data_IF_054648239145
#
_entry.id   IF_054648239145
#
_cell.length_a   1.000
_cell.length_b   1.000
_cell.length_c   1.000
_cell.angle_alpha   90.00
_cell.angle_beta   90.00
_cell.angle_gamma   90.00
#
_symmetry.space_group_name_H-M   'P 1'
#
loop_
_entity.id
_entity.type
_entity.pdbx_description
1 polymer ?
#
# COMPACT_ATOMS: atom_id res chain seq x y z
N UNK A 1 -17.87 6.81 -9.16
CA UNK A 1 -16.95 5.60 -8.55
C UNK A 1 -17.27 5.51 -7.17
N UNK A 2 -16.43 4.71 -6.37
CA UNK A 2 -16.81 4.27 -5.45
C UNK A 2 -16.77 5.46 -4.12
N UNK A 3 -16.39 6.35 -3.82
CA UNK A 3 -16.98 7.37 -3.32
C UNK A 3 -18.69 8.27 -3.96
N UNK A 4 -19.08 7.28 -4.82
CA UNK A 4 -20.51 8.21 -5.11
C UNK A 4 -21.22 6.99 -4.27
N UNK A 5 -20.89 5.90 -3.91
CA UNK A 5 -22.06 4.68 -2.92
C UNK A 5 -21.27 4.51 -1.50
N UNK A 6 -22.86 5.31 -0.88
CA UNK A 6 -22.55 5.62 0.55
C UNK A 6 -22.07 4.01 1.34
N UNK A 7 -21.15 3.89 1.95
CA UNK A 7 -20.56 2.87 2.58
C UNK A 7 -19.96 1.84 1.62
N UNK A 8 -19.19 2.49 1.18
CA UNK A 8 -18.35 1.94 0.32
C UNK A 8 -17.33 2.60 -0.27
N UNK A 9 -15.85 1.93 0.53
CA UNK A 9 -14.37 2.53 0.15
C UNK A 9 -13.92 1.52 -0.90
N UNK A 10 -12.38 2.28 -1.13
CA UNK A 10 -11.15 1.52 -2.38
C UNK A 10 -10.95 0.88 -1.48
N UNK A 11 -9.92 -0.70 -2.06
CA UNK A 11 -9.19 -1.10 -1.29
C UNK A 11 -7.89 -0.37 -2.12
N UNK A 12 -6.71 -0.18 -1.61
CA UNK A 12 -5.19 0.18 -2.10
C UNK A 12 -4.32 -0.86 -2.09
N UNK A 13 -4.19 -1.23 -3.11
CA UNK A 13 -2.83 -2.03 -3.58
C UNK A 13 -1.65 -0.80 -3.60
N UNK A 14 -0.65 -0.82 -2.94
CA UNK A 14 0.34 -0.08 -3.54
C UNK A 14 1.37 -0.43 -4.30
N UNK A 15 1.58 -1.92 -4.14
CA UNK A 15 2.78 -2.56 -4.80
C UNK A 15 1.91 -2.35 -6.28
N UNK A 16 0.58 -2.86 -6.60
CA UNK A 16 0.10 -2.93 -8.16
C UNK A 16 0.48 -1.08 -8.92
N UNK A 17 0.06 -0.82 -7.66
CA UNK A 17 0.07 0.91 -7.78
C UNK A 17 1.69 1.27 -8.31
N UNK A 18 2.18 0.65 -7.41
CA UNK A 18 3.98 1.10 -8.45
C UNK A 18 3.95 0.06 -9.56
N UNK A 19 3.83 -1.09 -9.60
CA UNK A 19 3.94 -2.02 -10.99
C UNK A 19 3.26 -1.68 -12.14
N UNK A 20 2.63 -0.87 -12.28
CA UNK A 20 1.52 -0.13 -13.42
C UNK A 20 2.91 0.19 -14.34
N UNK A 21 3.60 1.58 -13.67
CA UNK A 21 4.62 2.55 -14.21
C UNK A 21 6.03 2.81 -13.82
N UNK A 22 6.63 1.81 -12.93
CA UNK A 22 7.67 2.14 -11.94
C UNK A 22 7.59 3.32 -11.23
N UNK A 23 6.53 4.28 -10.82
CA UNK A 23 6.57 5.33 -10.13
C UNK A 23 6.28 4.75 -8.95
N UNK A 24 5.62 6.02 -8.16
CA UNK A 24 4.72 5.33 -6.61
C UNK A 24 5.61 4.55 -5.92
N UNK A 25 7.05 4.83 -5.39
CA UNK A 25 7.45 3.75 -5.16
C UNK A 25 8.85 4.92 -3.98
N UNK A 26 8.22 5.92 -3.62
CA UNK A 26 9.16 6.67 -2.39
C UNK A 26 8.24 7.12 -1.54
N UNK A 27 8.88 7.46 -0.08
CA UNK A 27 8.24 8.04 1.06
C UNK A 27 7.16 9.88 0.26
N UNK A 28 7.75 10.10 -0.25
CA UNK A 28 7.32 11.93 -0.75
C UNK A 28 6.28 11.22 -1.77
N UNK A 29 6.10 10.50 -2.33
CA UNK A 29 5.32 10.19 -3.72
C UNK A 29 4.30 9.14 -3.07
N UNK A 30 4.09 8.64 -1.85
CA UNK A 30 3.19 7.99 -1.07
C UNK A 30 2.77 8.74 0.01
N UNK A 31 3.29 9.95 0.30
CA UNK A 31 2.72 11.05 1.37
C UNK A 31 1.71 11.78 -0.23
N UNK A 32 2.29 11.88 -0.98
CA UNK A 32 0.86 12.06 -1.93
C UNK A 32 -0.42 11.71 -2.24
N UNK A 33 -0.02 10.52 -2.41
CA UNK A 33 -1.17 9.29 -2.35
C UNK A 33 -1.96 9.51 -1.31
N UNK A 34 -1.60 9.35 -0.12
CA UNK A 34 -2.33 9.61 1.19
C UNK A 34 -3.47 10.59 1.43
N UNK A 35 -2.09 11.86 0.90
CA UNK A 35 -2.98 13.06 0.76
C UNK A 35 -4.18 12.69 -0.28
N UNK A 36 -4.02 12.55 -1.29
CA UNK A 36 -4.74 12.46 -2.50
C UNK A 36 -6.40 11.44 -1.81
N UNK A 37 -5.84 10.59 -0.68
CA UNK A 37 -7.03 9.80 -0.36
C UNK A 37 -7.65 10.87 0.72
N UNK A 38 -7.16 11.59 1.40
CA UNK A 38 -7.97 12.71 2.39
C UNK A 38 -8.67 13.57 1.43
N UNK A 39 -8.01 14.16 0.46
CA UNK A 39 -8.70 15.07 -0.16
C UNK A 39 -10.04 14.48 -0.56
N UNK A 40 -9.94 13.33 -1.13
CA UNK A 40 -11.18 12.82 -1.98
C UNK A 40 -12.30 11.95 -1.25
N UNK A 41 -11.99 11.24 -0.21
CA UNK A 41 -12.56 10.00 0.90
C UNK A 41 -12.45 11.11 2.36
N UNK A 42 -11.96 12.13 2.63
CA UNK A 42 -11.99 12.53 3.57
C UNK A 42 -11.03 11.77 4.69
N UNK A 43 -11.00 12.35 6.23
CA UNK A 43 -10.15 11.46 6.88
C UNK A 43 -10.78 10.00 7.09
N UNK A 44 -11.87 10.04 7.03
CA UNK A 44 -12.56 8.64 6.98
C UNK A 44 -11.96 7.39 6.01
N UNK A 45 -11.29 7.82 4.90
CA UNK A 45 -10.51 7.38 3.73
C UNK A 45 -9.31 7.00 4.33
N UNK A 46 -8.89 7.66 5.38
CA UNK A 46 -7.58 7.40 6.00
C UNK A 46 -7.30 6.27 7.31
N UNK A 47 -8.72 6.32 8.33
CA UNK A 47 -9.02 5.88 9.47
C UNK A 47 -9.88 4.51 9.12
N UNK A 48 -10.14 4.40 7.76
CA UNK A 48 -10.46 2.69 7.94
C UNK A 48 -9.87 2.18 6.72
N UNK A 49 -9.17 2.20 6.12
CA UNK A 49 -8.11 1.67 5.29
C UNK A 49 -8.38 0.36 5.64
N UNK A 50 -8.77 -0.28 4.05
CA UNK A 50 -8.47 -1.75 3.46
C UNK A 50 -6.93 -1.68 2.17
N UNK A 51 -5.95 -2.36 2.76
CA UNK A 51 -5.01 -2.01 2.07
C UNK A 51 -4.43 -3.80 1.76
N UNK A 52 -3.77 -3.75 0.48
CA UNK A 52 -2.94 -5.40 0.34
C UNK A 52 -1.79 -4.34 0.02
N UNK A 53 -0.64 -5.61 0.35
CA UNK A 53 0.68 -5.68 0.04
C UNK A 53 1.08 -6.89 -0.24
N UNK A 54 2.19 -6.60 -1.34
CA UNK A 54 3.12 -7.84 -1.98
C UNK A 54 4.29 -7.24 -2.47
N UNK A 55 5.30 -7.96 -2.52
CA UNK A 55 6.02 -7.84 -3.81
C UNK A 55 6.09 -7.93 -5.29
N UNK A 56 5.83 -7.42 -6.10
CA UNK A 56 5.36 -7.72 -7.57
C UNK A 56 6.65 -7.86 -8.43
N UNK A 57 6.91 -9.25 -9.29
CA UNK A 57 7.74 -9.02 -10.38
C UNK A 57 6.61 -8.03 -11.75
N UNK A 58 6.82 -7.06 -12.28
CA UNK A 58 6.37 -6.56 -13.22
C UNK A 58 7.53 -6.15 -14.76
N UNK A 59 6.74 -6.01 -15.95
CA UNK A 59 7.24 -5.38 -17.00
C UNK A 59 6.30 -4.84 -17.73
N UNK A 60 6.60 -4.28 -18.98
CA UNK A 60 6.14 -3.38 -20.21
C UNK A 60 4.51 -4.26 -20.84
N UNK A 61 4.08 -5.39 -19.84
CA UNK A 61 3.04 -5.88 -19.69
C UNK A 61 2.31 -6.29 -18.66
N UNK A 62 2.57 -5.42 -17.59
CA UNK A 62 2.07 -5.26 -16.01
C UNK A 62 2.45 -6.66 -15.20
N UNK A 63 1.93 -6.93 -14.15
CA UNK A 63 2.16 -8.09 -13.24
C UNK A 63 2.76 -9.52 -14.04
N UNK A 64 3.86 -10.03 -13.62
CA UNK A 64 4.07 -11.51 -13.71
C UNK A 64 4.08 -12.84 -12.85
N UNK A 65 4.27 -11.92 -11.47
CA UNK A 65 3.55 -12.55 -10.52
C UNK A 65 3.99 -11.92 -8.92
N UNK A 66 2.74 -12.40 -8.00
CA UNK A 66 3.61 -11.79 -6.77
C UNK A 66 5.24 -12.27 -5.83
N UNK A 67 5.91 -11.81 -5.53
CA UNK A 67 7.07 -12.08 -4.69
C UNK A 67 7.11 -11.45 -3.33
N UNK A 68 7.99 -12.19 -2.56
CA UNK A 68 8.07 -11.88 -0.90
C UNK A 68 8.81 -10.32 -1.70
N UNK A 69 8.58 -9.11 -0.30
CA UNK A 69 8.48 -7.80 0.00
C UNK A 69 10.03 -7.38 -0.36
N UNK A 70 10.83 -8.46 0.26
CA UNK A 70 12.52 -8.14 0.19
C UNK A 70 13.49 -8.71 -0.64
N UNK A 71 12.56 -9.65 -1.33
CA UNK A 71 12.82 -9.58 -3.47
C UNK A 71 12.73 -8.42 -4.01
N UNK A 72 11.57 -7.29 -4.11
CA UNK A 72 10.97 -6.51 -4.70
C UNK A 72 11.61 -5.04 -4.55
N UNK A 73 11.09 -4.65 -5.93
CA UNK A 73 11.66 -2.93 -5.72
C UNK A 73 10.69 -1.92 -4.58
N UNK A 74 9.34 -2.45 -4.39
CA UNK A 74 9.01 -1.78 -3.03
C UNK A 74 9.39 -0.98 -2.25
N UNK A 75 9.79 0.33 -2.18
CA UNK A 75 9.93 0.96 -1.10
C UNK A 75 9.25 0.27 0.54
N UNK A 76 9.23 -0.20 1.11
CA UNK A 76 8.28 -0.63 2.01
C UNK A 76 8.63 0.34 3.27
N UNK A 77 9.69 0.49 3.40
CA UNK A 77 10.25 1.54 4.53
C UNK A 77 9.73 2.96 4.43
N UNK A 78 9.67 3.60 3.00
CA UNK A 78 9.17 4.32 3.19
C UNK A 78 7.96 4.16 3.04
N UNK A 79 6.97 3.32 2.79
CA UNK A 79 5.34 3.22 2.74
C UNK A 79 5.14 3.00 4.13
N UNK A 80 6.03 2.35 4.91
CA UNK A 80 5.44 2.26 6.46
C UNK A 80 5.84 3.35 7.38
N UNK A 81 6.61 4.16 6.97
CA UNK A 81 7.13 5.90 7.22
C UNK A 81 5.82 6.81 6.84
N UNK A 82 5.37 6.41 5.82
CA UNK A 82 4.37 7.75 5.28
C UNK A 82 3.01 6.85 6.37
N UNK A 83 2.31 5.60 6.51
CA UNK A 83 1.59 5.18 6.99
C UNK A 83 1.61 5.91 8.35
N UNK A 84 2.68 5.89 9.28
CA UNK A 84 2.94 6.52 11.03
C UNK A 84 2.50 7.95 11.16
N UNK A 85 3.25 9.07 9.77
CA UNK A 85 3.28 10.28 9.36
C UNK A 85 1.82 10.52 9.25
N UNK A 86 0.95 9.67 8.39
CA UNK A 86 -0.30 10.30 8.51
C UNK A 86 -1.50 9.51 9.20
N UNK A 87 -0.90 9.09 10.38
CA UNK A 87 -1.35 8.35 11.14
C UNK A 87 -2.92 7.31 11.03
N UNK A 88 -2.42 6.61 9.89
CA UNK A 88 -3.74 5.78 9.09
C UNK A 88 -3.98 4.72 10.23
N UNK A 89 -5.46 4.45 10.19
CA UNK A 89 -5.94 2.89 10.40
C UNK A 89 -7.00 2.16 9.58
N UNK A 90 -6.59 1.06 9.60
CA UNK A 90 -7.26 0.00 9.09
C UNK A 90 -6.73 -1.50 9.09
N UNK A 91 -6.80 -1.89 8.23
CA UNK A 91 -6.35 -3.95 7.86
C UNK A 91 -5.41 -3.53 6.88
N UNK A 92 -4.48 -4.59 6.93
CA UNK A 92 -3.25 -4.25 5.83
C UNK A 92 -3.61 -6.09 5.59
N UNK A 93 -3.77 -6.47 4.14
CA UNK A 93 -3.62 -7.47 3.96
C UNK A 93 -2.61 -8.51 3.29
N UNK A 94 -1.35 -9.25 3.66
CA UNK A 94 -0.11 -10.15 3.17
C UNK A 94 -0.56 -10.55 1.69
N UNK A 95 -0.30 -10.18 0.64
CA UNK A 95 -0.38 -11.33 -0.37
C UNK A 95 0.84 -12.00 -1.20
N UNK A 96 1.98 -11.88 -0.50
CA UNK A 96 3.02 -12.33 -0.41
C UNK A 96 3.06 -13.95 -0.67
N UNK A 97 3.72 -14.55 -1.11
CA UNK A 97 4.10 -15.90 -0.99
C UNK A 97 4.65 -16.36 -0.23
N UNK A 98 5.00 -15.82 0.61
CA UNK A 98 5.04 -16.37 2.32
C UNK A 98 4.31 -15.08 3.23
N UNK A 99 2.76 -15.07 3.20
CA UNK A 99 1.94 -14.55 3.94
C UNK A 99 2.62 -13.94 5.42
N UNK A 100 2.20 -14.78 6.43
CA UNK A 100 3.05 -15.01 7.41
C UNK A 100 4.08 -13.94 7.83
N UNK A 101 5.51 -13.83 6.86
CA UNK A 101 6.41 -13.57 6.82
C UNK A 101 6.80 -12.18 6.97
N UNK A 102 6.28 -11.43 5.87
CA UNK A 102 5.77 -10.46 5.15
C UNK A 102 5.02 -9.60 6.27
N UNK A 103 3.64 -10.44 6.65
CA UNK A 103 2.91 -9.61 7.53
C UNK A 103 3.46 -9.29 9.13
N UNK A 104 4.64 -10.38 9.15
CA UNK A 104 5.29 -10.00 10.46
C UNK A 104 6.51 -8.66 10.16
N UNK A 105 7.16 -8.75 9.01
CA UNK A 105 8.08 -8.13 8.73
C UNK A 105 7.45 -6.49 9.29
N UNK A 106 6.77 -6.53 8.45
CA UNK A 106 6.11 -5.17 8.20
C UNK A 106 4.65 -4.30 9.99
N UNK A 107 4.55 -5.64 10.44
CA UNK A 107 4.31 -5.19 11.34
C UNK A 107 5.20 -4.60 13.18
N UNK A 108 6.27 -5.60 12.37
CA UNK A 108 8.05 -5.05 13.16
C UNK A 108 8.23 -4.17 12.73
N UNK A 109 8.37 -3.37 11.95
CA UNK A 109 8.86 -2.17 11.35
C UNK A 109 8.12 -0.97 11.48
N UNK A 110 6.78 -1.44 11.71
CA UNK A 110 5.72 0.05 12.19
C UNK A 110 5.74 -0.03 13.71
N UNK A 111 5.95 -1.14 14.40
CA UNK A 111 6.26 -0.70 15.95
C UNK A 111 7.53 -0.24 16.44
N UNK A 112 8.57 -0.02 15.49
CA UNK A 112 9.88 0.63 15.53
C UNK A 112 9.89 2.07 15.67
#
# INVERSE_FOLDING_TARGET
MSAEIDGVLPCFDFAHMHARGGVNNSYEEFCEILGAIEDHLGREGLDNMHIHISGIDYGPKGEKKHLVLEESDMDYHGLIKSWKEYNISGTVISESPNIEKDALLLQKLYRE
#
